data_IF_901680906355
#
_entry.id   IF_901680906355
#
_cell.length_a   1.000
_cell.length_b   1.000
_cell.length_c   1.000
_cell.angle_alpha   90.00
_cell.angle_beta   90.00
_cell.angle_gamma   90.00
#
_symmetry.space_group_name_H-M   'P 1'
#
loop_
_entity.id
_entity.type
_entity.pdbx_description
1 polymer ?
#
# COMPACT_ATOMS: atom_id res chain seq x y z
N UNK A 1 -27.72 -2.49 21.30
CA UNK A 1 -26.43 -2.70 20.12
C UNK A 1 -24.94 -2.41 20.69
N UNK A 2 -24.15 -3.43 20.70
CA UNK A 2 -22.87 -3.30 21.38
C UNK A 2 -22.31 -2.06 20.37
N UNK A 3 -22.01 -0.81 20.94
CA UNK A 3 -20.65 -0.16 20.47
C UNK A 3 -19.47 -1.00 20.45
N UNK A 4 -18.71 -1.53 18.98
CA UNK A 4 -17.87 -2.14 18.62
C UNK A 4 -17.35 -0.79 18.88
N UNK A 5 -16.62 -0.41 19.79
CA UNK A 5 -15.21 0.37 19.99
C UNK A 5 -14.06 -0.30 19.37
N UNK A 6 -14.23 -0.25 17.84
CA UNK A 6 -12.92 -0.61 16.71
C UNK A 6 -12.10 0.15 17.67
N UNK A 7 -10.69 -0.09 18.23
CA UNK A 7 -9.71 0.83 18.46
C UNK A 7 -8.52 -0.02 17.24
N UNK A 8 -7.75 0.95 16.47
CA UNK A 8 -6.41 0.97 15.87
C UNK A 8 -5.53 -0.25 16.87
N UNK A 9 -4.71 -0.93 16.38
CA UNK A 9 -4.06 -2.07 17.13
C UNK A 9 -2.52 -2.36 16.40
N UNK A 10 -1.91 -0.98 16.17
CA UNK A 10 -0.17 -1.00 15.63
C UNK A 10 0.69 -1.88 16.32
N UNK A 11 1.05 -2.82 15.45
CA UNK A 11 1.42 -3.79 16.03
C UNK A 11 3.59 -3.18 15.40
N UNK A 12 3.69 -2.22 14.25
CA UNK A 12 4.95 -1.11 14.62
C UNK A 12 4.35 0.00 14.00
N UNK A 13 5.26 0.83 14.29
CA UNK A 13 4.87 2.59 14.37
C UNK A 13 6.83 2.65 14.20
N UNK A 14 7.04 3.53 12.65
CA UNK A 14 8.24 3.96 12.09
C UNK A 14 8.02 5.27 11.96
N UNK A 15 9.02 6.21 12.46
CA UNK A 15 9.29 7.68 11.94
C UNK A 15 10.52 7.86 12.00
N UNK A 16 11.22 6.73 12.04
CA UNK A 16 12.83 7.27 11.59
C UNK A 16 12.99 7.08 10.37
N UNK A 17 13.68 7.98 9.42
CA UNK A 17 14.65 7.98 8.26
C UNK A 17 15.58 6.94 8.08
N UNK A 18 15.32 6.20 6.75
CA UNK A 18 16.45 5.33 6.44
C UNK A 18 16.51 3.90 7.38
N UNK A 19 15.58 3.51 7.43
CA UNK A 19 14.70 2.14 8.26
C UNK A 19 14.67 1.54 7.01
N UNK A 20 15.65 -0.09 7.10
CA UNK A 20 15.20 -1.25 6.23
C UNK A 20 14.95 -2.70 7.62
N UNK A 21 13.97 -3.32 7.37
CA UNK A 21 13.66 -4.43 7.76
C UNK A 21 13.30 -5.55 6.52
N UNK A 22 14.10 -6.37 7.05
CA UNK A 22 14.78 -7.77 6.03
C UNK A 22 13.69 -8.81 6.91
N UNK A 23 12.91 -9.84 6.00
CA UNK A 23 12.19 -10.85 6.70
C UNK A 23 11.54 -10.63 7.69
N UNK A 24 11.19 -9.76 8.00
CA UNK A 24 10.46 -9.41 9.43
C UNK A 24 8.43 -9.67 8.84
N UNK A 25 7.92 -10.10 10.13
CA UNK A 25 6.75 -9.79 9.75
C UNK A 25 6.09 -8.97 10.77
N UNK A 26 4.79 -8.09 10.38
CA UNK A 26 4.05 -7.70 10.87
C UNK A 26 2.54 -8.14 10.63
N UNK A 27 1.70 -8.76 12.07
CA UNK A 27 0.75 -9.12 12.27
C UNK A 27 -0.19 -8.05 13.06
N UNK A 28 -1.17 -7.56 12.35
CA UNK A 28 -2.44 -7.14 13.26
C UNK A 28 -3.63 -7.55 12.50
N UNK A 29 -4.41 -6.16 12.29
CA UNK A 29 -5.76 -6.47 11.50
C UNK A 29 -6.58 -4.86 11.50
N UNK A 30 -6.58 -3.94 12.46
CA UNK A 30 -6.71 -2.46 11.84
C UNK A 30 -5.29 -1.81 12.00
N UNK A 31 -4.87 -1.29 11.28
CA UNK A 31 -3.92 -0.27 10.88
C UNK A 31 -2.26 -1.13 11.91
N UNK A 32 -2.36 -2.61 11.25
CA UNK A 32 -1.08 -2.73 11.45
C UNK A 32 0.30 -2.54 11.20
N UNK A 33 0.85 -1.54 10.60
CA UNK A 33 2.02 -1.39 10.18
C UNK A 33 1.45 0.63 9.74
N UNK A 34 2.01 0.98 10.82
CA UNK A 34 2.00 2.35 10.38
C UNK A 34 3.41 2.97 10.19
N UNK A 35 3.59 3.49 9.12
CA UNK A 35 4.81 3.66 8.19
C UNK A 35 4.65 5.18 8.09
N UNK A 36 5.06 6.16 9.26
CA UNK A 36 4.42 7.20 9.72
C UNK A 36 5.40 8.33 8.47
N UNK A 37 6.57 8.39 8.51
CA UNK A 37 7.15 9.26 7.77
C UNK A 37 8.59 8.92 7.99
N UNK A 38 9.74 9.52 6.47
CA UNK A 38 11.19 8.78 6.06
C UNK A 38 10.93 7.77 5.40
N UNK A 39 12.63 7.50 5.01
CA UNK A 39 12.76 6.59 3.97
C UNK A 39 12.92 5.52 4.46
N UNK A 40 11.75 4.32 3.88
CA UNK A 40 12.07 3.01 4.04
C UNK A 40 11.77 1.87 3.63
N UNK A 41 12.72 0.53 3.50
CA UNK A 41 13.02 -0.30 2.87
C UNK A 41 12.31 -1.73 3.50
N UNK A 42 11.47 -2.35 3.31
CA UNK A 42 10.88 -3.51 3.27
C UNK A 42 11.23 -4.56 2.38
N UNK A 43 12.06 -5.70 2.82
CA UNK A 43 12.59 -6.42 1.75
C UNK A 43 11.85 -7.80 2.48
N UNK A 44 11.25 -8.65 1.20
CA UNK A 44 10.89 -10.22 2.02
C UNK A 44 9.93 -9.72 3.15
N UNK A 45 9.40 -9.29 3.29
CA UNK A 45 8.72 -9.01 4.55
C UNK A 45 6.85 -10.12 4.64
N UNK A 46 6.51 -9.83 5.78
CA UNK A 46 4.93 -10.52 5.76
C UNK A 46 4.15 -9.34 6.11
N UNK A 47 3.30 -9.05 6.18
CA UNK A 47 2.80 -8.12 6.43
C UNK A 47 1.26 -8.65 6.23
N UNK A 48 0.59 -8.80 7.42
CA UNK A 48 -1.42 -9.13 7.51
C UNK A 48 -1.88 -8.05 8.16
N UNK A 49 -3.46 -8.13 7.78
CA UNK A 49 -4.48 -7.24 8.39
C UNK A 49 -5.61 -7.29 7.18
N UNK A 50 -6.29 -6.40 7.84
CA UNK A 50 -7.78 -6.39 7.22
C UNK A 50 -8.45 -4.90 6.73
N UNK A 51 -7.71 -3.70 7.81
CA UNK A 51 -8.18 -2.47 7.28
C UNK A 51 -7.70 -1.33 8.06
N UNK A 52 -6.73 -1.01 6.61
CA UNK A 52 -5.65 0.41 6.67
C UNK A 52 -4.29 -0.05 7.03
N UNK A 53 -4.04 -1.21 6.62
CA UNK A 53 -3.54 -2.02 7.77
C UNK A 53 -1.75 -1.99 7.47
N UNK A 54 -1.61 -1.19 6.27
CA UNK A 54 -0.70 -0.60 5.64
C UNK A 54 -1.01 1.07 5.22
N UNK A 55 -0.51 1.84 6.20
CA UNK A 55 -0.55 3.41 6.59
C UNK A 55 0.14 4.22 6.78
N UNK A 56 0.12 5.49 6.51
CA UNK A 56 1.09 6.70 7.29
C UNK A 56 1.33 7.31 5.58
N UNK A 57 2.83 8.51 6.04
CA UNK A 57 3.38 8.96 5.23
C UNK A 57 4.56 9.07 4.97
N UNK A 58 5.22 7.60 4.88
CA UNK A 58 6.28 7.35 4.55
C UNK A 58 7.01 7.05 2.60
N UNK A 59 7.78 7.73 2.67
CA UNK A 59 8.32 7.47 1.63
C UNK A 59 9.33 5.65 1.26
N UNK A 60 8.25 4.97 1.25
CA UNK A 60 8.47 3.67 1.46
C UNK A 60 8.61 2.63 0.07
N UNK A 61 9.54 1.63 -0.11
CA UNK A 61 9.90 0.69 -1.13
C UNK A 61 9.58 -0.49 -0.32
N UNK A 62 8.71 -1.73 -0.98
CA UNK A 62 7.84 -2.96 -0.43
C UNK A 62 8.49 -3.65 -1.30
N UNK A 63 9.83 -5.10 -1.09
CA UNK A 63 10.37 -5.42 -2.74
C UNK A 63 10.13 -6.79 -1.74
N UNK A 64 9.36 -7.45 -2.66
CA UNK A 64 9.23 -9.28 -2.73
C UNK A 64 8.14 -9.47 -1.18
N UNK A 65 7.62 -8.71 -0.66
CA UNK A 65 7.20 -8.90 0.34
C UNK A 65 5.65 -9.42 0.07
N UNK A 66 4.92 -10.02 0.83
CA UNK A 66 3.58 -10.87 1.17
C UNK A 66 2.96 -10.58 1.75
N UNK A 67 1.73 -9.88 1.43
CA UNK A 67 0.48 -9.17 1.62
C UNK A 67 -0.78 -10.33 1.85
N UNK A 68 -0.69 -10.76 3.39
CA UNK A 68 -1.85 -11.52 4.01
C UNK A 68 -2.93 -10.30 4.04
N UNK A 69 -4.09 -10.54 4.00
CA UNK A 69 -5.63 -9.87 3.20
C UNK A 69 -6.38 -10.61 4.54
N UNK A 70 -6.65 -10.48 5.96
CA UNK A 70 -7.63 -11.11 6.67
C UNK A 70 -9.02 -10.47 6.77
N UNK A 71 -8.94 -9.74 5.08
CA UNK A 71 -10.62 -9.32 5.70
C UNK A 71 -12.01 -10.45 5.95
N UNK A 72 -11.88 -11.48 5.40
CA UNK A 72 -13.27 -12.52 5.59
C UNK A 72 -13.35 -12.59 7.04
N UNK A 73 -12.52 -11.68 8.20
CA UNK A 73 -12.81 -11.63 9.68
C UNK A 73 -13.81 -10.70 9.84
N UNK A 74 -13.63 -9.43 9.02
CA UNK A 74 -14.49 -8.76 9.35
C UNK A 74 -15.90 -9.00 9.24
N UNK A 75 -17.09 -8.32 9.98
CA UNK A 75 -18.12 -8.22 10.31
C UNK A 75 -19.37 -8.43 8.96
N UNK A 76 -20.09 -8.95 8.48
CA UNK A 76 -20.81 -9.24 7.68
C UNK A 76 -21.97 -7.63 6.96
N UNK A 77 -21.45 -6.99 7.62
CA UNK A 77 -22.01 -5.25 7.25
C UNK A 77 -20.80 -4.40 6.76
N UNK A 78 -19.45 -5.00 7.02
CA UNK A 78 -18.25 -4.28 5.95
C UNK A 78 -17.96 -5.37 4.96
N UNK A 79 -17.90 -4.54 3.83
CA UNK A 79 -17.94 -5.79 2.20
C UNK A 79 -16.52 -5.62 2.00
N UNK A 80 -15.34 -4.99 2.77
CA UNK A 80 -14.21 -5.20 2.04
C UNK A 80 -13.39 -4.51 2.92
N UNK A 81 -12.14 -4.94 2.99
CA UNK A 81 -10.80 -4.34 3.57
C UNK A 81 -10.41 -3.04 2.94
N UNK A 82 -8.97 -2.71 3.39
CA UNK A 82 -7.84 -1.92 2.87
C UNK A 82 -6.82 -2.29 3.04
N UNK A 83 -5.71 -2.42 2.16
CA UNK A 83 -4.46 -2.83 1.99
C UNK A 83 -3.76 -1.54 2.46
N UNK A 84 -3.75 -0.38 1.93
CA UNK A 84 -3.42 0.69 1.82
C UNK A 84 -4.11 2.33 2.45
N UNK A 85 -3.35 2.90 3.19
CA UNK A 85 -4.29 3.94 3.62
C UNK A 85 -2.75 5.22 3.54
N UNK A 86 -2.53 5.58 1.94
CA UNK A 86 -1.42 6.25 2.00
C UNK A 86 -1.80 8.10 2.14
N UNK A 87 -0.94 9.11 3.01
CA UNK A 87 -1.69 10.06 4.02
C UNK A 87 -0.75 11.39 3.02
N UNK A 88 -0.07 11.24 1.80
CA UNK A 88 0.45 12.18 1.55
C UNK A 88 -0.34 13.31 1.04
N UNK A 89 0.13 14.68 1.65
CA UNK A 89 -0.36 16.35 2.00
C UNK A 89 -0.37 16.89 0.77
N UNK A 90 0.56 16.85 -0.34
CA UNK A 90 1.02 17.82 -1.23
C UNK A 90 1.96 17.32 -2.60
N UNK A 91 1.50 17.88 -3.63
CA UNK A 91 2.49 18.04 -4.64
C UNK A 91 3.70 18.01 -4.52
N UNK A 92 4.28 18.49 -3.64
CA UNK A 92 5.96 18.66 -3.58
C UNK A 92 6.14 17.71 -2.55
N UNK A 93 5.75 16.76 -1.73
CA UNK A 93 5.62 15.55 -0.57
C UNK A 93 6.06 14.31 -1.16
N UNK A 94 7.50 14.19 -0.96
CA UNK A 94 8.27 12.71 -1.39
C UNK A 94 7.28 11.86 -1.30
N UNK A 95 6.83 11.49 -0.05
CA UNK A 95 5.96 10.33 0.50
C UNK A 95 5.12 9.32 -0.59
N UNK A 96 5.60 8.13 -0.21
CA UNK A 96 4.35 7.26 -1.40
C UNK A 96 5.04 5.88 -0.97
N UNK A 97 3.91 4.86 -0.90
CA UNK A 97 4.42 3.61 -1.06
C UNK A 97 4.37 2.59 -2.12
N UNK A 98 6.11 2.48 -2.52
CA UNK A 98 5.78 1.74 -3.94
C UNK A 98 6.13 -0.32 -3.23
N UNK A 99 5.11 -0.73 -4.32
CA UNK A 99 5.30 -2.52 -3.78
C UNK A 99 5.74 -2.83 -5.01
N UNK A 100 6.66 -3.46 -5.09
CA UNK A 100 7.55 -4.02 -6.27
C UNK A 100 7.81 -5.67 -6.23
N UNK A 101 6.97 -6.43 -7.16
CA UNK A 101 6.99 -7.92 -7.01
C UNK A 101 6.18 -8.48 -5.88
N UNK A 102 6.48 -9.56 -5.00
CA UNK A 102 5.44 -10.26 -4.19
C UNK A 102 4.39 -10.47 -4.57
N UNK A 103 3.68 -10.99 -3.36
CA UNK A 103 2.11 -11.12 -3.44
C UNK A 103 1.30 -10.72 -2.48
N UNK A 104 -0.21 -10.22 -2.84
CA UNK A 104 -1.23 -10.10 -2.64
C UNK A 104 -2.03 -11.11 -2.47
N UNK A 105 -2.27 -11.39 -1.32
CA UNK A 105 -3.28 -12.82 -1.37
C UNK A 105 -4.20 -12.76 0.15
N UNK A 106 -4.84 -14.11 0.33
CA UNK A 106 -5.19 -14.11 1.58
C UNK A 106 -7.22 -14.39 1.64
N UNK A 107 -7.63 -14.12 2.81
CA UNK A 107 -8.92 -14.15 2.44
C UNK A 107 -10.20 -12.94 2.90
N UNK A 108 -11.49 -12.98 1.71
CA UNK A 108 -12.61 -11.46 2.14
C UNK A 108 -12.28 -10.89 0.80
N UNK A 109 -12.42 -10.07 0.62
CA UNK A 109 -12.04 -8.57 -0.05
C UNK A 109 -11.71 -7.33 0.08
N UNK A 110 -10.69 -6.94 -0.52
CA UNK A 110 -10.19 -5.86 0.02
C UNK A 110 -9.79 -5.21 -1.54
N UNK A 111 -9.87 -3.91 -0.87
CA UNK A 111 -8.63 -2.50 -2.21
C UNK A 111 -7.77 -2.83 -1.67
N UNK A 112 -7.12 -2.10 -2.95
CA UNK A 112 -5.25 -2.12 -2.61
C UNK A 112 -4.97 -0.89 -1.75
N UNK A 113 -6.23 -0.09 -1.79
CA UNK A 113 -5.81 0.72 -0.62
C UNK A 113 -7.01 2.13 -1.18
N UNK A 114 -6.89 3.12 0.00
CA UNK A 114 -8.06 4.36 -0.06
C UNK A 114 -7.18 5.70 0.32
N UNK A 115 -7.67 6.97 -0.32
CA UNK A 115 -6.89 7.99 0.20
C UNK A 115 -6.73 8.46 1.59
N UNK A 116 -5.76 8.07 2.45
CA UNK A 116 -6.00 9.23 3.56
C UNK A 116 -5.37 10.60 3.62
N UNK A 117 -4.65 10.80 2.44
CA UNK A 117 -4.07 12.29 2.40
C UNK A 117 -4.79 12.91 0.86
N UNK A 118 -4.63 14.05 0.46
CA UNK A 118 -5.45 14.46 -0.47
C UNK A 118 -4.61 14.53 -2.07
N UNK A 119 -3.52 14.12 -1.40
CA UNK A 119 -2.74 13.62 -3.00
C UNK A 119 -2.05 12.41 -2.57
N UNK A 120 -2.61 11.15 -1.72
CA UNK A 120 -2.05 10.08 -2.28
C UNK A 120 -1.75 9.23 -2.86
N UNK A 121 -0.66 8.43 -3.00
CA UNK A 121 0.13 7.99 -3.95
C UNK A 121 0.80 6.37 -3.03
N UNK A 122 0.01 5.19 -4.32
CA UNK A 122 0.95 4.08 -4.22
C UNK A 122 0.78 3.07 -5.32
N UNK A 123 2.39 2.68 -5.88
CA UNK A 123 2.43 2.11 -6.74
C UNK A 123 2.52 0.31 -6.47
N UNK A 124 1.78 -0.47 -7.05
CA UNK A 124 1.99 -2.00 -7.33
C UNK A 124 3.10 -2.12 -8.66
N UNK A 125 3.97 -2.71 -9.03
CA UNK A 125 4.84 -2.92 -9.62
C UNK A 125 5.76 -4.77 -9.96
N UNK A 126 4.56 -5.20 -10.84
CA UNK A 126 4.99 -7.07 -11.09
C UNK A 126 4.56 -7.92 -9.86
N UNK A 127 3.23 -7.17 -9.00
CA UNK A 127 3.03 -8.25 -8.08
C UNK A 127 1.89 -9.19 -8.35
N UNK A 128 2.13 -10.47 -8.10
CA UNK A 128 0.66 -11.18 -7.93
C UNK A 128 -0.38 -10.72 -6.74
N UNK A 129 -1.57 -10.59 -7.85
CA UNK A 129 -2.73 -10.28 -6.92
C UNK A 129 -3.42 -11.33 -7.05
N UNK A 130 -3.97 -12.06 -5.87
CA UNK A 130 -5.04 -12.60 -5.69
C UNK A 130 -6.48 -12.26 -6.04
N UNK A 131 -7.59 -13.15 -5.76
CA UNK A 131 -8.92 -12.97 -5.35
C UNK A 131 -9.23 -12.11 -5.10
N UNK A 132 -8.53 -12.02 -3.03
CA UNK A 132 -9.14 -11.01 -2.61
C UNK A 132 -9.10 -9.92 -2.96
N UNK A 133 -8.45 -9.09 -4.28
CA UNK A 133 -8.51 -7.91 -4.72
C UNK A 133 -9.84 -7.55 -5.38
N UNK A 134 -10.41 -6.73 -4.92
CA UNK A 134 -11.80 -6.12 -5.46
C UNK A 134 -11.87 -5.19 -6.95
N UNK A 135 -12.57 -6.10 -7.95
CA UNK A 135 -12.51 -5.36 -9.81
C UNK A 135 -12.19 -3.53 -9.33
N UNK A 136 -13.09 -3.07 -8.38
CA UNK A 136 -12.71 -1.83 -8.32
C UNK A 136 -11.22 -1.08 -8.07
N UNK A 137 -10.64 -1.94 -7.17
CA UNK A 137 -9.22 -1.80 -7.13
C UNK A 137 -8.68 -0.71 -6.10
N UNK A 138 -9.25 0.48 -6.22
CA UNK A 138 -9.18 1.88 -5.41
C UNK A 138 -10.34 2.45 -5.24
N UNK A 139 -9.95 3.15 -3.45
CA UNK A 139 -11.28 4.31 -2.97
C UNK A 139 -10.60 5.38 -3.03
N UNK A 140 -11.26 6.44 -3.17
CA UNK A 140 -11.33 7.64 -3.10
C UNK A 140 -11.67 8.58 -1.75
N UNK A 141 -12.31 7.48 -0.69
CA UNK A 141 -12.43 7.87 0.64
C UNK A 141 -12.80 8.85 0.87
N UNK A 142 -12.49 9.79 1.83
CA UNK A 142 -12.96 11.51 1.84
C UNK A 142 -12.60 12.66 0.56
N UNK A 143 -12.21 12.22 -0.33
CA UNK A 143 -11.31 12.99 -1.54
C UNK A 143 -12.40 12.82 -2.90
N UNK A 144 -13.44 12.36 -3.08
CA UNK A 144 -14.33 12.19 -4.02
C UNK A 144 -14.35 13.63 -4.84
N UNK A 145 -14.29 13.67 -5.82
CA UNK A 145 -13.98 15.10 -6.34
C UNK A 145 -12.59 15.37 -6.76
N UNK A 146 -11.55 14.71 -6.19
CA UNK A 146 -10.22 15.61 -6.44
C UNK A 146 -9.12 14.22 -6.90
N UNK A 147 -9.66 12.92 -7.01
CA UNK A 147 -8.97 11.95 -7.59
C UNK A 147 -8.02 12.18 -8.70
N UNK A 148 -8.03 13.29 -9.48
CA UNK A 148 -6.69 13.81 -10.22
C UNK A 148 -5.44 14.30 -9.44
N UNK A 149 -5.43 14.57 -8.42
CA UNK A 149 -4.15 14.58 -7.36
C UNK A 149 -3.71 13.05 -6.60
N UNK A 150 -4.31 12.27 -7.06
CA UNK A 150 -3.88 11.28 -6.72
C UNK A 150 -2.61 10.64 -7.58
N UNK A 151 -2.01 9.63 -7.16
CA UNK A 151 -1.19 8.70 -8.12
C UNK A 151 -1.30 7.36 -7.71
N UNK A 152 -2.59 6.82 -8.29
CA UNK A 152 -2.47 4.99 -7.71
C UNK A 152 -2.75 4.21 -9.55
N UNK A 153 -1.58 3.30 -9.46
CA UNK A 153 -1.35 2.35 -10.39
C UNK A 153 -0.36 1.28 -9.93
N UNK A 154 -1.54 0.24 -10.75
CA UNK A 154 -0.45 -1.60 -11.66
C UNK A 154 0.14 -1.56 -12.31
N UNK A 155 1.44 -1.84 -12.41
CA UNK A 155 2.15 -2.02 -13.86
C UNK A 155 2.18 -3.52 -13.46
N UNK A 156 2.39 -4.34 -14.59
CA UNK A 156 2.71 -5.23 -15.02
C UNK A 156 2.25 -6.54 -13.55
N UNK A 157 1.36 -6.38 -13.31
CA UNK A 157 0.86 -6.80 -12.30
C UNK A 157 0.08 -8.28 -12.81
N UNK A 158 0.04 -8.82 -12.35
CA UNK A 158 -0.52 -10.57 -12.53
C UNK A 158 -1.10 -11.36 -11.34
N UNK A 159 -2.02 -12.41 -11.80
CA UNK A 159 -2.94 -12.81 -11.36
C UNK A 159 -4.39 -12.53 -11.16
N UNK A 160 -5.27 -13.46 -10.56
CA UNK A 160 -7.09 -13.25 -10.84
C UNK A 160 -7.39 -12.10 -10.49
N UNK A 161 -6.65 -11.16 -8.85
CA UNK A 161 -6.78 -9.98 -8.53
C UNK A 161 -6.24 -8.66 -9.28
N UNK A 162 -5.65 -9.01 -10.28
CA UNK A 162 -5.04 -7.97 -11.56
C UNK A 162 -5.57 -7.34 -12.24
N UNK A 163 -7.09 -7.83 -13.06
CA UNK A 163 -7.73 -7.76 -13.83
C UNK A 163 -8.68 -6.66 -13.68
N UNK A 164 -7.89 -5.45 -14.34
CA UNK A 164 -8.08 -4.05 -14.53
C UNK A 164 -9.28 -3.69 -15.58
N UNK A 165 -10.13 -4.68 -16.17
CA UNK A 165 -11.25 -4.33 -16.82
C UNK A 165 -12.45 -3.30 -16.28
N UNK A 166 -12.55 -3.63 -14.73
CA UNK A 166 -13.15 -3.13 -13.95
C UNK A 166 -12.76 -1.71 -12.78
N UNK A 167 -11.97 -1.45 -13.19
CA UNK A 167 -11.05 -0.26 -12.63
C UNK A 167 -11.38 0.90 -12.38
N UNK A 168 -11.44 1.80 -11.41
CA UNK A 168 -12.17 2.64 -11.22
C UNK A 168 -10.96 3.51 -12.18
N UNK A 169 -12.08 4.70 -12.93
CA UNK A 169 -11.73 5.18 -14.14
C UNK A 169 -10.72 6.22 -13.75
N UNK A 170 -10.08 6.90 -12.12
CA UNK A 170 -9.03 7.58 -12.29
C UNK A 170 -8.12 6.87 -11.81
N UNK A 171 -7.54 5.70 -12.02
CA UNK A 171 -6.62 5.23 -12.31
C UNK A 171 -5.32 5.58 -13.08
N UNK A 172 -4.43 5.85 -12.55
CA UNK A 172 -3.10 5.99 -13.40
C UNK A 172 -2.65 5.31 -14.39
N UNK A 173 -3.62 4.34 -14.85
CA UNK A 173 -3.24 3.44 -16.14
C UNK A 173 -2.13 4.28 -17.21
N UNK A 174 -1.12 3.15 -17.31
CA UNK A 174 -0.31 3.37 -18.05
C UNK A 174 0.85 4.73 -18.32
N UNK A 175 1.10 4.36 -16.55
CA UNK A 175 2.59 5.59 -16.16
C UNK A 175 3.33 5.29 -17.25
N UNK A 176 4.43 6.31 -17.48
CA UNK A 176 5.18 6.61 -18.28
C UNK A 176 6.46 5.61 -18.04
N UNK A 177 7.33 4.98 -18.88
CA UNK A 177 8.37 4.25 -18.17
C UNK A 177 9.48 5.25 -17.49
N UNK A 178 9.86 6.45 -18.42
CA UNK A 178 10.21 7.56 -17.34
C UNK A 178 10.04 7.99 -16.01
N UNK A 179 8.10 7.93 -15.95
CA UNK A 179 7.73 8.55 -14.57
C UNK A 179 8.53 7.42 -13.60
N UNK A 180 7.92 5.73 -14.07
CA UNK A 180 8.24 4.91 -13.35
C UNK A 180 9.72 4.77 -13.15
N UNK A 181 10.67 5.04 -13.95
CA UNK A 181 11.62 4.91 -13.24
C UNK A 181 12.71 6.29 -11.83
N UNK A 182 11.43 7.19 -11.41
CA UNK A 182 11.53 7.80 -10.54
C UNK A 182 11.12 6.98 -9.01
N UNK A 183 10.33 5.95 -9.51
CA UNK A 183 10.10 5.24 -8.45
C UNK A 183 10.71 3.64 -8.23
N UNK A 184 11.65 3.67 -8.82
CA UNK A 184 12.87 2.73 -8.72
C UNK A 184 13.15 3.01 -7.55
N UNK A 185 14.42 1.97 -6.50
CA UNK A 185 14.66 1.70 -5.34
C UNK A 185 15.57 2.62 -5.07
N UNK A 186 16.41 2.66 -6.37
CA UNK A 186 17.92 3.98 -5.79
C UNK A 186 17.45 4.96 -6.26
N UNK A 187 16.25 5.41 -7.08
CA UNK A 187 15.76 6.67 -7.62
C UNK A 187 15.03 7.32 -6.15
N UNK A 188 14.58 6.43 -5.89
CA UNK A 188 13.20 6.98 -4.57
C UNK A 188 13.28 6.95 -3.58
N UNK A 189 14.41 5.77 -2.52
CA UNK A 189 14.74 5.56 -1.49
C UNK A 189 15.62 5.92 -1.36
N UNK A 190 17.07 5.42 -1.92
CA UNK A 190 17.98 5.56 -2.02
C UNK A 190 18.86 5.84 -2.42
N UNK A 191 18.65 7.49 -2.74
CA UNK A 191 19.57 8.41 -3.60
C UNK A 191 20.92 8.56 -3.20
N UNK A 192 20.92 8.58 -1.83
CA UNK A 192 22.21 8.72 -0.80
C UNK A 192 23.05 7.18 -0.54
N UNK A 193 22.58 6.53 -1.42
CA UNK A 193 23.47 5.08 -0.69
C UNK A 193 23.22 4.12 0.26
N UNK A 194 21.84 4.77 1.18
CA UNK A 194 22.21 4.35 2.43
C UNK A 194 22.05 2.97 2.84
N UNK A 195 21.56 2.21 1.69
CA UNK A 195 21.50 0.74 1.91
C UNK A 195 22.23 0.29 1.40
N UNK A 196 23.80 0.85 0.72
CA UNK A 196 25.10 0.28 0.75
C UNK A 196 25.80 -1.07 1.71
N UNK A 197 24.92 -1.17 2.65
CA UNK A 197 25.71 -1.56 4.04
C UNK A 197 24.92 -2.80 3.95
N UNK A 198 23.65 -3.75 3.28
CA UNK A 198 23.09 -5.05 3.23
C UNK A 198 24.23 -5.90 2.46
N UNK A 199 25.00 -6.58 2.60
CA UNK A 199 25.51 -7.65 1.75
C UNK A 199 25.10 -8.92 2.85
#
# INVERSE_FOLDING_TARGET
MAYYNRAPAVAARIYGDKSAFEQCAFLGFQDTLWDAQGRHYFNSCYIEGAVDFIWGSGQSFYEDCRINVTAGLLPSWISAGYITAQGRQSPADPSGFVFSRGFVFGSGQAYLGRAYGPYSRVIFVGTSMGEVVIPQGWDAWQYTGHEGNFMYAEVKCEGPGADMSKRISWESKNLDPSVLQRFSRSSFIDQDDWLAYET
#
